data_IF_430167032186
#
_entry.id   IF_430167032186
#
_cell.length_a   1.000
_cell.length_b   1.000
_cell.length_c   1.000
_cell.angle_alpha   90.00
_cell.angle_beta   90.00
_cell.angle_gamma   90.00
#
_symmetry.space_group_name_H-M   'P 1'
#
loop_
_entity.id
_entity.type
_entity.pdbx_description
1 polymer ?
#
# COMPACT_ATOMS: atom_id res chain seq x y z
N UNK A 1 -29.95 43.61 81.12
CA UNK A 1 -30.09 43.82 82.23
C UNK A 1 -28.84 42.90 82.57
N UNK A 2 -27.43 43.86 82.95
CA UNK A 2 -26.61 42.73 83.93
C UNK A 2 -25.88 41.47 82.63
N UNK A 3 -24.84 42.06 82.04
CA UNK A 3 -23.58 41.85 82.73
C UNK A 3 -22.68 41.26 83.82
N UNK A 4 -21.90 40.97 83.63
CA UNK A 4 -20.44 40.36 84.72
C UNK A 4 -20.72 38.64 84.66
N UNK A 5 -19.74 38.11 85.24
CA UNK A 5 -18.17 38.18 84.63
C UNK A 5 -17.41 37.32 85.59
N UNK A 6 -16.41 36.13 84.11
CA UNK A 6 -15.28 35.73 85.02
C UNK A 6 -15.15 34.88 86.27
N UNK A 7 -14.97 33.90 86.14
CA UNK A 7 -12.86 33.09 87.04
C UNK A 7 -13.29 31.74 86.41
N UNK A 8 -12.05 31.19 85.83
CA UNK A 8 -10.46 31.24 85.98
C UNK A 8 -10.06 30.43 87.19
N UNK A 9 -9.22 29.86 86.68
CA UNK A 9 -7.63 28.64 87.35
C UNK A 9 -8.91 27.39 88.22
N UNK A 10 -8.58 26.30 88.67
CA UNK A 10 -6.51 26.14 88.92
C UNK A 10 -7.05 24.42 88.69
N UNK A 11 -6.32 23.43 88.20
CA UNK A 11 -4.48 23.45 87.91
C UNK A 11 -3.93 22.21 88.24
N UNK A 12 -2.67 21.54 87.62
CA UNK A 12 -2.13 20.37 87.28
C UNK A 12 -2.30 18.90 87.46
N UNK A 13 -1.72 17.96 87.17
CA UNK A 13 -0.71 17.61 86.87
C UNK A 13 -0.68 16.05 85.95
N UNK A 14 0.32 15.78 85.00
CA UNK A 14 1.61 14.67 85.02
C UNK A 14 1.48 13.80 84.99
N UNK A 15 2.06 12.82 84.11
CA UNK A 15 2.75 12.31 82.69
C UNK A 15 2.59 11.34 82.52
N UNK A 16 2.97 10.78 81.33
CA UNK A 16 4.17 10.23 80.51
C UNK A 16 3.65 10.08 79.01
N UNK A 17 4.17 10.61 78.21
CA UNK A 17 5.51 10.62 77.37
C UNK A 17 5.69 8.94 76.78
N UNK A 18 6.47 8.72 75.03
CA UNK A 18 6.72 9.54 74.20
C UNK A 18 5.61 9.12 72.96
N UNK A 19 5.47 9.46 71.55
CA UNK A 19 6.55 10.54 71.02
C UNK A 19 5.58 11.44 70.18
N UNK A 20 5.98 12.33 70.20
CA UNK A 20 6.24 13.19 68.32
C UNK A 20 5.38 12.81 67.55
N UNK A 21 4.62 13.70 66.73
CA UNK A 21 4.65 15.31 66.24
C UNK A 21 5.77 15.69 65.50
N UNK A 22 5.14 16.40 64.47
CA UNK A 22 4.44 17.63 64.63
C UNK A 22 3.61 17.55 63.23
N UNK A 23 2.74 18.32 63.24
CA UNK A 23 1.72 18.81 61.38
C UNK A 23 1.80 20.22 61.53
N UNK A 24 1.75 20.64 60.28
CA UNK A 24 1.28 22.10 59.70
C UNK A 24 1.96 22.70 59.54
N UNK A 25 2.55 23.76 58.31
CA UNK A 25 1.74 24.62 57.30
C UNK A 25 1.89 24.12 56.07
N UNK A 26 1.17 25.04 55.29
CA UNK A 26 0.90 25.67 53.94
C UNK A 26 -0.13 25.58 53.24
N UNK A 27 -1.06 26.67 53.27
CA UNK A 27 -2.21 26.53 51.76
C UNK A 27 -0.97 26.91 50.48
N UNK A 28 -1.08 26.56 49.27
CA UNK A 28 -0.55 27.86 48.40
C UNK A 28 0.25 26.32 47.12
N UNK A 29 0.10 27.02 46.27
CA UNK A 29 0.49 25.79 44.89
C UNK A 29 0.47 24.22 44.90
N UNK A 30 -1.12 24.19 44.16
CA UNK A 30 -1.41 22.85 43.88
C UNK A 30 -0.38 22.62 42.41
N UNK A 31 0.68 22.16 42.17
CA UNK A 31 1.36 22.42 41.09
C UNK A 31 0.35 21.70 39.73
N UNK A 32 0.23 22.46 38.98
CA UNK A 32 -0.24 21.65 37.54
C UNK A 32 0.64 21.25 36.71
N UNK A 33 0.67 19.62 37.33
CA UNK A 33 1.26 19.00 36.29
C UNK A 33 0.93 19.02 34.95
N UNK A 34 1.60 19.99 34.35
CA UNK A 34 1.95 19.81 32.81
C UNK A 34 2.16 18.59 32.35
N UNK A 35 1.99 17.22 31.83
CA UNK A 35 2.58 16.16 31.68
C UNK A 35 2.99 17.13 30.36
N UNK A 36 4.37 17.32 30.04
CA UNK A 36 5.24 17.47 28.95
C UNK A 36 5.11 17.05 27.87
N UNK A 37 4.46 16.97 26.96
CA UNK A 37 4.68 16.77 26.02
C UNK A 37 5.92 16.59 25.01
N UNK A 38 6.43 14.93 25.15
CA UNK A 38 7.83 15.03 24.56
C UNK A 38 8.00 15.81 23.75
N UNK A 39 9.16 16.41 23.51
CA UNK A 39 9.58 16.81 22.38
C UNK A 39 9.16 15.91 20.85
N UNK A 40 8.71 15.96 20.13
CA UNK A 40 8.50 14.93 18.75
C UNK A 40 9.83 14.24 18.61
N UNK A 41 9.07 12.87 18.63
CA UNK A 41 10.25 12.01 18.20
C UNK A 41 10.66 12.02 16.57
N UNK A 42 12.13 12.47 17.00
CA UNK A 42 12.42 12.59 15.61
C UNK A 42 11.74 11.71 14.41
N UNK A 43 11.86 11.55 13.26
CA UNK A 43 11.21 10.76 12.26
C UNK A 43 12.21 9.32 12.25
N UNK A 44 11.03 8.30 12.94
CA UNK A 44 12.01 6.92 12.82
C UNK A 44 12.26 6.87 11.08
N UNK A 45 13.38 6.95 10.90
CA UNK A 45 14.11 6.15 9.75
C UNK A 45 14.59 4.57 10.06
N UNK A 46 13.93 3.79 10.76
CA UNK A 46 14.31 2.23 11.28
C UNK A 46 13.00 1.42 10.68
N UNK A 47 12.47 1.49 9.17
CA UNK A 47 12.21 1.06 8.27
C UNK A 47 14.00 0.72 7.34
N UNK A 48 14.28 -0.93 7.88
CA UNK A 48 15.10 -1.24 6.67
C UNK A 48 14.59 -1.67 5.03
N UNK A 49 13.32 -1.35 5.13
CA UNK A 49 12.52 -1.45 3.80
C UNK A 49 12.79 -0.39 2.96
N UNK A 50 12.40 -0.56 1.71
CA UNK A 50 12.69 0.41 0.65
C UNK A 50 11.04 1.15 0.90
N UNK A 51 10.01 0.91 1.39
CA UNK A 51 8.85 0.57 1.37
C UNK A 51 7.99 1.23 2.67
N UNK A 52 7.11 1.86 3.24
CA UNK A 52 6.26 1.77 4.21
C UNK A 52 5.06 0.61 3.91
N UNK A 53 4.78 0.43 5.11
CA UNK A 53 3.24 -0.45 4.93
C UNK A 53 1.53 0.29 4.38
N UNK A 54 1.74 1.53 4.26
CA UNK A 54 1.10 2.68 3.87
C UNK A 54 0.86 2.79 2.76
N UNK A 55 2.16 2.00 1.88
CA UNK A 55 1.92 2.09 0.38
C UNK A 55 1.13 1.47 -0.05
N UNK A 56 -0.01 1.44 -0.60
CA UNK A 56 -1.41 1.17 -1.54
C UNK A 56 -0.77 -0.10 -2.21
N UNK A 57 0.17 0.37 -3.22
CA UNK A 57 0.71 -0.02 -4.34
C UNK A 57 1.46 -1.65 -4.20
N UNK A 58 2.22 -1.25 -3.17
CA UNK A 58 2.73 -2.35 -2.25
C UNK A 58 2.00 -3.28 -1.71
N UNK A 59 0.88 -3.10 -1.31
CA UNK A 59 -0.11 -4.03 -0.72
C UNK A 59 -1.20 -4.83 -1.94
N UNK A 60 -1.13 -4.10 -3.08
CA UNK A 60 -1.54 -4.84 -4.36
C UNK A 60 -0.79 -6.01 -4.77
N UNK A 61 0.08 -5.30 -4.79
CA UNK A 61 1.73 -6.41 -5.65
C UNK A 61 1.40 -7.59 -4.39
N UNK A 62 1.52 -7.40 -3.52
CA UNK A 62 1.19 -8.33 -2.37
C UNK A 62 0.29 -9.21 -1.92
N UNK A 63 -1.01 -8.64 -3.19
CA UNK A 63 -2.29 -8.92 -2.72
C UNK A 63 -2.68 -8.53 -1.17
N UNK A 64 -1.85 -7.91 0.24
CA UNK A 64 -2.69 -7.83 1.43
C UNK A 64 -3.70 -6.41 1.34
N UNK A 65 -4.29 -6.14 0.24
CA UNK A 65 -5.01 -4.75 0.26
C UNK A 65 -6.63 -5.15 1.20
N UNK A 66 -7.09 -6.54 1.49
CA UNK A 66 -7.88 -6.42 2.38
C UNK A 66 -7.29 -7.69 3.70
N UNK A 67 -6.54 -8.20 3.80
CA UNK A 67 -5.55 -9.06 5.12
C UNK A 67 -4.64 -9.36 4.06
N UNK A 68 -3.59 -9.49 5.80
CA UNK A 68 -2.13 -9.64 5.33
C UNK A 68 -2.35 -11.40 5.16
N UNK A 69 -2.97 -12.16 5.46
CA UNK A 69 -3.09 -13.79 5.46
C UNK A 69 -4.48 -14.35 5.41
N UNK A 70 -4.94 -15.66 4.95
CA UNK A 70 -5.82 -16.57 4.99
C UNK A 70 -6.91 -16.14 3.83
N UNK A 71 -8.29 -16.41 4.02
CA UNK A 71 -8.92 -16.03 2.85
C UNK A 71 -9.62 -14.82 2.42
N UNK A 72 -9.27 -14.19 3.03
CA UNK A 72 -9.11 -12.81 2.54
C UNK A 72 -8.06 -12.37 2.04
N UNK A 73 -6.96 -12.70 2.27
CA UNK A 73 -5.79 -12.40 0.84
C UNK A 73 -5.93 -13.50 -0.22
N UNK A 74 -6.39 -14.70 -0.17
CA UNK A 74 -6.71 -15.49 -1.27
C UNK A 74 -7.64 -14.88 -1.95
N UNK A 75 -8.71 -14.15 -1.38
CA UNK A 75 -9.65 -13.81 -1.94
C UNK A 75 -9.27 -12.76 -3.59
N UNK A 76 -8.29 -12.03 -3.15
CA UNK A 76 -7.61 -10.83 -3.74
C UNK A 76 -6.64 -11.73 -4.18
N UNK A 77 -6.09 -12.74 -3.95
CA UNK A 77 -5.15 -13.83 -5.14
C UNK A 77 -5.79 -14.26 -6.01
N UNK A 78 -7.13 -15.00 -5.95
CA UNK A 78 -8.10 -15.44 -6.56
C UNK A 78 -8.49 -14.55 -7.59
N UNK A 79 -9.07 -12.81 -7.32
CA UNK A 79 -9.17 -12.09 -7.97
C UNK A 79 -8.23 -11.56 -9.13
N UNK A 80 -7.16 -11.42 -8.80
CA UNK A 80 -6.08 -10.97 -9.90
C UNK A 80 -5.27 -12.36 -10.48
N UNK A 81 -5.42 -13.51 -10.09
CA UNK A 81 -4.42 -14.56 -11.06
C UNK A 81 -5.46 -15.95 -11.18
N UNK A 82 -7.04 -15.77 -10.34
CA UNK A 82 -7.38 -17.03 -11.09
C UNK A 82 -9.02 -16.96 -11.59
N UNK A 83 -9.48 -15.65 -11.02
CA UNK A 83 -11.13 -15.20 -11.77
C UNK A 83 -10.94 -14.83 -13.17
N UNK A 84 -10.03 -14.54 -14.09
CA UNK A 84 -9.99 -14.51 -15.25
C UNK A 84 -10.49 -15.52 -15.85
N UNK A 85 -10.14 -17.11 -15.46
CA UNK A 85 -10.21 -18.26 -15.92
C UNK A 85 -11.66 -19.05 -15.57
N UNK A 86 -11.97 -18.83 -14.06
CA UNK A 86 -12.78 -19.79 -12.92
C UNK A 86 -13.26 -18.76 -12.72
N UNK A 87 -14.13 -17.93 -13.39
CA UNK A 87 -15.61 -16.89 -12.67
C UNK A 87 -16.71 -17.83 -13.61
N UNK A 88 -18.10 -17.58 -13.58
CA UNK A 88 -19.02 -18.17 -13.99
C UNK A 88 -19.63 -18.19 -15.67
N UNK A 89 -18.99 -16.76 -15.54
CA UNK A 89 -18.66 -16.55 -17.31
C UNK A 89 -17.64 -17.12 -18.66
N UNK A 90 -16.68 -17.61 -17.80
CA UNK A 90 -16.01 -18.28 -18.51
C UNK A 90 -15.81 -19.75 -18.84
N UNK A 91 -15.83 -20.07 -19.86
CA UNK A 91 -15.90 -21.21 -20.74
C UNK A 91 -14.48 -21.73 -20.92
N UNK A 92 -13.22 -20.95 -20.67
CA UNK A 92 -12.36 -21.75 -20.76
C UNK A 92 -11.18 -22.61 -19.45
N UNK A 93 -12.04 -22.65 -18.17
CA UNK A 93 -11.39 -23.39 -16.78
C UNK A 93 -12.89 -23.58 -15.90
N UNK A 94 -12.95 -24.63 -15.42
CA UNK A 94 -13.93 -24.87 -14.36
C UNK A 94 -14.39 -24.14 -13.36
N UNK A 95 -15.84 -23.69 -13.23
CA UNK A 95 -16.03 -22.68 -12.08
C UNK A 95 -15.35 -23.59 -10.47
N UNK A 96 -14.93 -22.85 -10.06
CA UNK A 96 -14.70 -23.33 -8.86
C UNK A 96 -15.21 -22.95 -7.48
N UNK A 97 -16.06 -22.84 -7.27
CA UNK A 97 -17.31 -22.77 -6.43
C UNK A 97 -17.36 -23.92 -5.72
N UNK A 98 -17.27 -24.16 -4.48
CA UNK A 98 -17.80 -25.91 -3.99
C UNK A 98 -16.74 -26.49 -4.68
N UNK A 99 -15.10 -26.41 -4.94
CA UNK A 99 -14.05 -27.15 -5.80
C UNK A 99 -13.83 -28.37 -4.66
N UNK A 100 -13.81 -28.06 -3.11
CA UNK A 100 -13.60 -29.21 -2.18
C UNK A 100 -14.97 -30.40 -1.56
N UNK A 101 -16.40 -29.71 -2.17
CA UNK A 101 -16.97 -30.68 -2.01
C UNK A 101 -16.82 -31.68 -3.14
N UNK A 102 -16.22 -31.50 -4.27
CA UNK A 102 -16.02 -32.61 -5.37
C UNK A 102 -15.08 -33.56 -5.21
N UNK A 103 -15.47 -34.67 -5.30
CA UNK A 103 -14.71 -36.23 -5.71
C UNK A 103 -13.68 -35.93 -6.08
N UNK A 104 -13.38 -35.32 -7.36
CA UNK A 104 -12.69 -34.97 -8.26
C UNK A 104 -11.91 -34.01 -8.65
N UNK A 105 -10.73 -33.57 -9.23
CA UNK A 105 -10.71 -32.64 -10.13
C UNK A 105 -10.59 -32.62 -11.61
N UNK A 106 -10.49 -31.83 -12.74
CA UNK A 106 -10.68 -31.75 -13.93
C UNK A 106 -9.61 -33.05 -14.44
N UNK A 107 -8.62 -32.93 -13.77
CA UNK A 107 -7.14 -33.94 -14.11
C UNK A 107 -7.60 -35.21 -13.46
N UNK A 108 -8.70 -36.00 -12.83
CA UNK A 108 -9.36 -37.17 -12.51
C UNK A 108 -8.87 -37.54 -11.31
N UNK A 109 -7.89 -36.64 -10.53
CA UNK A 109 -7.24 -37.01 -9.42
C UNK A 109 -8.02 -36.65 -7.89
N UNK A 110 -8.03 -37.21 -7.10
CA UNK A 110 -9.01 -36.75 -5.72
C UNK A 110 -8.83 -35.10 -5.40
N UNK A 111 -9.94 -34.64 -5.16
CA UNK A 111 -9.95 -33.09 -4.47
C UNK A 111 -9.10 -32.98 -3.05
N UNK A 112 -8.21 -32.84 -3.06
CA UNK A 112 -7.26 -32.70 -1.57
C UNK A 112 -6.46 -30.76 -1.72
N UNK A 113 -5.97 -30.75 -0.54
CA UNK A 113 -4.99 -29.36 -0.30
C UNK A 113 -3.72 -30.03 -1.49
N UNK A 114 -3.26 -30.99 -1.14
CA UNK A 114 -2.01 -31.35 -2.18
C UNK A 114 -2.13 -31.66 -3.41
N UNK A 115 -3.34 -32.00 -3.62
CA UNK A 115 -3.82 -32.17 -5.57
C UNK A 115 -3.78 -30.38 -6.14
N UNK A 116 -4.79 -29.70 -5.62
CA UNK A 116 -5.13 -28.22 -5.83
C UNK A 116 -3.71 -27.53 -5.31
N UNK A 117 -2.87 -27.55 -4.76
CA UNK A 117 -1.95 -26.97 -4.58
C UNK A 117 -1.00 -27.33 -6.07
N UNK A 118 -0.88 -28.69 -6.14
CA UNK A 118 0.51 -29.14 -7.37
C UNK A 118 -0.44 -28.57 -8.27
N UNK A 119 -1.47 -28.71 -8.66
CA UNK A 119 -2.23 -28.43 -9.91
C UNK A 119 -2.18 -26.43 -10.17
N UNK A 120 -1.91 -25.89 -8.88
CA UNK A 120 -2.13 -24.50 -9.14
C UNK A 120 -0.21 -24.39 -9.68
N UNK A 121 0.30 -24.88 -8.84
CA UNK A 121 1.98 -25.05 -8.99
C UNK A 121 2.39 -25.57 -10.64
N UNK A 122 1.49 -26.69 -11.48
CA UNK A 122 2.22 -27.07 -12.55
C UNK A 122 1.27 -26.61 -13.68
N UNK A 123 -0.07 -25.68 -13.43
CA UNK A 123 -0.84 -25.41 -14.40
C UNK A 123 -1.23 -26.48 -15.23
N UNK A 124 -1.74 -26.50 -16.55
CA UNK A 124 -1.55 -27.02 -17.48
C UNK A 124 -1.73 -26.92 -19.02
N UNK A 125 -2.26 -27.34 -20.02
CA UNK A 125 -2.24 -26.82 -21.06
C UNK A 125 -3.36 -25.12 -21.39
N UNK A 126 -4.24 -25.25 -20.69
CA UNK A 126 -4.84 -24.15 -20.70
C UNK A 126 -4.47 -23.12 -19.36
N UNK A 127 -3.80 -23.73 -18.60
CA UNK A 127 -3.46 -22.88 -17.47
C UNK A 127 -2.23 -22.41 -16.84
N UNK A 128 -1.63 -21.51 -16.86
CA UNK A 128 -0.34 -20.86 -16.67
C UNK A 128 0.14 -21.82 -15.13
N UNK A 129 1.30 -22.22 -15.28
CA UNK A 129 2.50 -22.66 -14.27
C UNK A 129 2.25 -21.51 -13.01
N UNK A 130 1.71 -21.66 -12.04
CA UNK A 130 2.06 -20.01 -10.92
C UNK A 130 2.87 -20.47 -9.61
N UNK A 131 4.02 -21.60 -9.98
CA UNK A 131 4.79 -22.21 -9.29
C UNK A 131 5.70 -20.71 -8.94
N UNK A 132 5.98 -19.97 -9.92
CA UNK A 132 7.12 -19.11 -10.45
C UNK A 132 6.46 -17.62 -9.58
N UNK A 133 5.28 -17.43 -9.67
CA UNK A 133 4.43 -16.45 -9.10
C UNK A 133 4.00 -16.57 -8.20
N UNK A 134 3.35 -17.23 -7.34
CA UNK A 134 2.86 -17.43 -5.93
C UNK A 134 3.88 -18.16 -5.23
N UNK A 135 3.88 -17.89 -3.91
CA UNK A 135 4.61 -18.14 -2.82
C UNK A 135 3.25 -19.64 -2.35
N UNK A 136 4.29 -20.37 -1.57
CA UNK A 136 3.27 -21.61 -1.00
C UNK A 136 2.43 -20.84 0.11
N UNK A 137 2.64 -19.74 0.59
CA UNK A 137 1.80 -18.46 1.70
C UNK A 137 0.60 -18.65 1.03
N UNK A 138 0.89 -17.37 -0.65
CA UNK A 138 -0.03 -17.59 -1.43
C UNK A 138 -1.25 -18.24 -1.72
N UNK A 139 -0.77 -19.89 -2.05
CA UNK A 139 -1.22 -20.56 -2.51
C UNK A 139 -2.12 -21.08 -1.44
N UNK A 140 -1.88 -21.29 -0.27
CA UNK A 140 -2.03 -21.49 1.22
C UNK A 140 -3.41 -20.75 1.17
N UNK A 141 -3.11 -19.47 1.05
CA UNK A 141 -4.35 -18.57 1.45
C UNK A 141 -5.81 -18.52 0.31
N UNK A 142 -5.04 -19.08 -0.98
CA UNK A 142 -5.94 -19.18 -1.84
C UNK A 142 -6.69 -20.34 -2.07
N UNK A 143 -6.40 -21.45 -1.35
CA UNK A 143 -6.76 -22.65 -1.09
C UNK A 143 -7.81 -22.30 -0.06
N UNK A 144 -7.52 -21.26 1.29
CA UNK A 144 -8.49 -21.05 2.55
C UNK A 144 -9.74 -20.51 1.74
N UNK A 145 -9.63 -19.61 0.75
CA UNK A 145 -10.66 -18.91 0.16
C UNK A 145 -11.19 -19.54 -0.56
N UNK A 146 -10.92 -20.55 -1.22
CA UNK A 146 -11.68 -21.89 -1.94
C UNK A 146 -12.51 -22.55 -0.74
N UNK A 147 -12.32 -23.10 0.06
CA UNK A 147 -12.78 -23.53 1.21
C UNK A 147 -13.76 -22.86 1.74
N UNK A 148 -13.54 -21.47 1.69
CA UNK A 148 -14.48 -20.80 3.09
C UNK A 148 -16.15 -20.99 3.08
N UNK A 149 -16.26 -21.41 1.82
CA UNK A 149 -17.98 -21.35 0.84
C UNK A 149 -17.89 -20.12 0.51
N UNK A 150 -17.23 -19.44 0.71
CA UNK A 150 -17.27 -17.76 0.11
C UNK A 150 -17.02 -17.36 -1.08
N UNK A 151 -16.26 -18.69 -2.06
CA UNK A 151 -15.90 -18.44 -3.40
C UNK A 151 -16.89 -18.96 -4.24
N UNK A 152 -17.51 -17.90 -5.61
CA UNK A 152 -16.08 -16.85 -6.10
C UNK A 152 -17.14 -15.91 -5.99
N UNK A 153 -16.41 -14.46 -5.60
CA UNK A 153 -16.29 -13.47 -6.65
C UNK A 153 -17.06 -13.07 -7.60
N UNK A 154 -18.28 -12.79 -7.89
CA UNK A 154 -18.55 -11.75 -9.35
C UNK A 154 -18.28 -10.88 -9.66
N UNK A 155 -18.38 -9.98 -8.45
CA UNK A 155 -18.21 -8.42 -8.62
C UNK A 155 -18.88 -7.96 -8.10
N UNK A 156 -20.30 -8.20 -7.63
CA UNK A 156 -22.02 -7.99 -7.17
C UNK A 156 -21.41 -7.20 -5.68
N UNK A 157 -20.38 -8.24 -4.82
CA UNK A 157 -20.60 -7.98 -3.40
C UNK A 157 -18.80 -7.55 -2.91
N UNK A 158 -18.34 -6.77 -3.45
CA UNK A 158 -16.20 -6.49 -3.39
C UNK A 158 -16.28 -6.18 -1.63
N UNK A 159 -14.78 -6.81 -1.20
CA UNK A 159 -14.43 -6.51 0.32
C UNK A 159 -14.49 -5.18 0.16
N UNK A 160 -15.05 -4.94 1.52
CA UNK A 160 -15.03 -3.22 2.31
C UNK A 160 -13.57 -3.31 2.46
N UNK A 161 -12.96 -1.94 1.77
CA UNK A 161 -11.34 -1.49 1.93
C UNK A 161 -11.41 -1.07 3.51
N UNK A 162 -10.64 -1.97 3.91
CA UNK A 162 -10.57 -1.77 5.74
C UNK A 162 -9.78 -0.45 6.31
N UNK A 163 -8.67 -0.29 5.21
CA UNK A 163 -7.92 1.31 5.28
C UNK A 163 -8.53 2.70 4.85
N UNK A 164 -10.32 2.61 4.63
CA UNK A 164 -11.03 3.58 4.65
C UNK A 164 -12.08 3.82 5.19
N UNK A 165 -12.06 4.72 6.23
CA UNK A 165 -13.11 4.34 7.42
C UNK A 165 -13.67 5.61 7.77
N UNK A 166 -13.71 6.54 6.60
CA UNK A 166 -14.10 7.97 6.76
C UNK A 166 -15.23 7.57 6.18
N UNK A 167 -16.14 6.99 5.95
CA UNK A 167 -18.25 6.56 5.67
C UNK A 167 -18.49 6.47 6.99
N UNK A 168 -17.84 5.95 8.16
CA UNK A 168 -18.28 5.70 9.37
C UNK A 168 -17.48 6.83 10.39
N UNK A 169 -16.41 7.55 10.31
CA UNK A 169 -15.63 8.14 10.88
C UNK A 169 -15.68 10.00 9.97
N UNK A 170 -16.18 10.50 9.95
CA UNK A 170 -16.65 11.22 8.84
C UNK A 170 -15.03 12.12 9.56
N UNK A 171 -14.23 12.72 8.53
CA UNK A 171 -13.43 13.73 8.45
C UNK A 171 -13.66 14.80 6.93
N UNK A 172 -13.92 16.33 7.67
CA UNK A 172 -13.78 17.43 6.71
C UNK A 172 -12.90 17.28 5.62
N UNK A 173 -12.77 16.93 4.74
CA UNK A 173 -11.55 17.83 3.16
C UNK A 173 -12.20 19.02 3.23
N UNK A 174 -11.32 19.76 3.52
CA UNK A 174 -11.10 21.13 3.51
C UNK A 174 -11.80 21.48 1.90
N UNK A 175 -11.90 22.55 1.53
CA UNK A 175 -11.90 23.00 0.06
C UNK A 175 -11.00 24.46 -0.42
N UNK A 176 -10.31 25.03 1.09
CA UNK A 176 -8.95 25.68 0.77
C UNK A 176 -7.63 25.12 0.03
N UNK A 177 -6.85 26.19 -0.05
CA UNK A 177 -5.84 25.29 -0.74
C UNK A 177 -4.40 26.15 -0.08
N UNK A 178 -4.73 26.85 0.84
CA UNK A 178 -3.83 27.34 2.00
C UNK A 178 -4.12 27.10 3.45
N UNK A 179 -3.44 27.94 4.32
CA UNK A 179 -3.59 28.10 5.64
C UNK A 179 -3.70 27.00 6.84
N UNK A 180 -2.79 26.29 6.63
CA UNK A 180 -2.51 24.85 7.31
C UNK A 180 -1.24 24.65 7.48
N UNK A 181 -0.61 23.63 7.65
CA UNK A 181 0.42 22.68 8.09
C UNK A 181 1.66 23.20 7.04
N UNK A 182 2.73 24.17 7.73
CA UNK A 182 3.72 24.13 6.55
C UNK A 182 5.24 23.30 6.90
N UNK A 183 6.07 22.91 5.90
CA UNK A 183 7.23 22.88 5.97
C UNK A 183 8.39 22.96 5.35
N UNK A 184 9.41 22.41 5.66
CA UNK A 184 10.78 22.32 4.12
C UNK A 184 10.73 20.88 4.17
N UNK A 185 11.51 20.42 2.78
CA UNK A 185 12.10 19.41 2.58
C UNK A 185 13.71 19.95 2.04
N UNK A 186 14.70 19.46 2.57
CA UNK A 186 15.86 19.27 2.22
C UNK A 186 16.28 17.77 1.89
N UNK A 187 17.24 17.71 1.13
CA UNK A 187 18.17 16.48 0.43
C UNK A 187 19.29 16.01 0.78
N UNK A 188 20.03 15.63 1.37
CA UNK A 188 21.08 14.97 1.70
C UNK A 188 22.23 14.55 0.90
N UNK A 189 21.50 14.69 -0.86
CA UNK A 189 22.54 14.63 -2.00
C UNK A 189 22.57 16.06 -2.53
N UNK A 190 22.22 17.02 -2.16
CA UNK A 190 21.84 18.58 -3.04
C UNK A 190 20.68 18.00 -4.18
N UNK A 191 19.98 17.06 -4.39
CA UNK A 191 19.22 17.35 -5.25
C UNK A 191 18.10 17.94 -4.87
N UNK A 192 17.43 18.26 -6.38
CA UNK A 192 16.31 19.04 -6.32
C UNK A 192 14.93 18.70 -5.33
N UNK A 193 14.89 19.47 -3.90
CA UNK A 193 13.79 18.95 -3.13
C UNK A 193 12.04 19.05 -4.17
N UNK A 194 12.23 19.70 -5.20
CA UNK A 194 10.61 20.23 -5.84
C UNK A 194 10.06 19.00 -6.70
N UNK A 195 8.69 19.14 -6.35
CA UNK A 195 7.62 17.73 -6.92
C UNK A 195 7.57 16.90 -5.72
N UNK A 196 8.72 16.59 -4.84
CA UNK A 196 8.13 15.51 -3.88
C UNK A 196 6.84 15.21 -3.09
N UNK A 197 6.22 14.87 -3.22
CA UNK A 197 5.08 14.80 -2.25
C UNK A 197 4.88 14.41 -1.35
N UNK A 198 4.20 15.40 -0.11
CA UNK A 198 4.48 15.33 1.31
C UNK A 198 2.54 14.40 1.69
N UNK A 199 2.25 13.71 2.37
CA UNK A 199 1.19 12.94 2.63
C UNK A 199 1.06 13.37 4.46
N UNK A 200 0.09 13.75 4.61
CA UNK A 200 -0.95 13.64 5.79
C UNK A 200 -1.71 12.66 5.41
N UNK A 201 -1.89 12.16 6.87
CA UNK A 201 -3.17 10.79 6.60
C UNK A 201 -3.99 10.66 7.84
N UNK A 202 -5.33 10.94 8.02
CA UNK A 202 -5.93 11.12 9.28
C UNK A 202 -6.29 9.95 10.20
N UNK A 203 -6.85 9.96 11.16
CA UNK A 203 -6.80 8.45 11.85
C UNK A 203 -7.70 7.58 11.23
N UNK A 204 -8.99 8.28 9.86
CA UNK A 204 -9.73 7.35 9.55
C UNK A 204 -9.60 7.19 8.17
N UNK A 205 -7.84 7.43 7.68
CA UNK A 205 -7.36 7.31 6.11
C UNK A 205 -7.80 7.85 5.53
N UNK A 206 -8.25 8.95 5.40
CA UNK A 206 -8.44 10.41 4.30
C UNK A 206 -6.95 10.83 4.40
N UNK A 207 -6.15 10.70 3.28
CA UNK A 207 -5.17 11.68 2.89
C UNK A 207 -5.07 12.17 1.87
N UNK A 208 -4.03 12.81 2.68
CA UNK A 208 -4.22 14.76 1.67
C UNK A 208 -2.44 14.68 1.28
N UNK A 209 -2.55 14.87 0.70
CA UNK A 209 -0.72 15.52 -0.81
C UNK A 209 -0.90 16.93 -1.13
N UNK A 210 0.20 17.34 -0.38
CA UNK A 210 1.31 18.45 -0.79
C UNK A 210 2.13 17.85 -1.54
N UNK A 211 2.60 19.29 -2.69
CA UNK A 211 4.20 18.86 -3.54
C UNK A 211 4.97 20.58 -2.69
N UNK A 212 6.34 19.58 -2.48
CA UNK A 212 7.36 21.16 -2.79
C UNK A 212 7.10 21.96 -3.40
N UNK A 213 7.71 23.16 -3.30
CA UNK A 213 8.05 23.74 -4.56
C UNK A 213 9.85 23.90 -4.55
N UNK A 214 10.42 24.51 -5.59
CA UNK A 214 12.01 24.78 -5.76
C UNK A 214 12.94 24.90 -4.64
N UNK A 215 12.01 26.07 -3.76
CA UNK A 215 12.94 25.73 -2.11
C UNK A 215 12.91 24.62 -1.27
N UNK A 216 12.10 24.02 -1.42
CA UNK A 216 11.82 22.44 -0.87
C UNK A 216 10.79 22.76 0.16
N UNK A 217 10.05 23.98 0.08
CA UNK A 217 9.01 24.62 0.92
C UNK A 217 7.48 24.07 0.68
N UNK A 218 6.65 23.64 1.34
CA UNK A 218 5.31 23.02 1.69
C UNK A 218 4.53 23.77 2.35
N UNK A 219 3.03 23.70 2.04
CA UNK A 219 2.09 24.05 2.73
C UNK A 219 0.86 23.48 2.30
N UNK A 220 -0.01 22.21 3.67
CA UNK A 220 -1.20 22.05 3.26
C UNK A 220 -2.12 23.11 3.14
N UNK A 221 -3.33 22.67 2.47
CA UNK A 221 -4.38 23.37 3.31
C UNK A 221 -5.10 23.32 4.48
N UNK A 222 -5.88 24.26 4.59
CA UNK A 222 -6.38 24.18 6.63
C UNK A 222 -6.73 22.57 6.96
N UNK A 223 -6.56 22.02 7.57
CA UNK A 223 -6.71 20.80 7.65
C UNK A 223 -7.83 20.80 9.51
N UNK A 224 -8.53 19.89 9.72
CA UNK A 224 -9.18 19.99 11.02
C UNK A 224 -8.08 19.62 11.73
N UNK A 225 -7.75 20.00 13.22
CA UNK A 225 -7.26 19.68 14.20
C UNK A 225 -7.10 18.27 15.00
N UNK A 226 -6.56 17.99 15.16
CA UNK A 226 -5.93 16.41 15.84
C UNK A 226 -4.79 15.36 15.15
N UNK A 227 -4.40 14.59 15.10
CA UNK A 227 -3.14 14.23 15.22
C UNK A 227 -3.12 12.62 13.99
N UNK A 228 -1.89 13.09 13.38
CA UNK A 228 -1.78 12.40 11.82
C UNK A 228 -0.71 11.92 11.93
N UNK A 229 -0.63 10.43 10.66
CA UNK A 229 0.67 9.98 10.41
C UNK A 229 1.03 10.92 8.97
N UNK A 230 2.63 11.63 9.01
CA UNK A 230 3.02 12.54 7.92
C UNK A 230 4.12 11.44 7.35
N UNK A 231 4.11 11.49 5.86
CA UNK A 231 4.86 10.87 5.56
C UNK A 231 5.38 11.30 3.98
N UNK A 232 6.59 10.45 3.28
CA UNK A 232 6.47 11.13 1.75
C UNK A 232 5.74 9.97 0.87
N UNK A 233 4.87 10.57 0.24
CA UNK A 233 4.07 9.70 -0.97
C UNK A 233 4.59 8.38 -1.64
N UNK A 234 5.15 8.98 -2.75
CA UNK A 234 5.94 7.79 -3.22
C UNK A 234 7.71 8.38 -2.84
N UNK A 235 8.03 8.17 -2.02
CA UNK A 235 9.69 8.22 -1.94
C UNK A 235 10.57 7.99 -2.76
N UNK A 236 10.56 7.01 -3.55
CA UNK A 236 11.78 7.04 -4.79
C UNK A 236 12.13 8.15 -5.33
N UNK A 237 13.20 8.24 -5.62
CA UNK A 237 14.69 7.68 -5.35
C UNK A 237 15.11 7.90 -3.69
N UNK A 238 14.68 8.07 -2.87
CA UNK A 238 14.45 8.57 -1.46
C UNK A 238 14.05 7.22 -0.46
N UNK A 239 14.29 7.08 0.26
CA UNK A 239 14.27 6.22 1.77
C UNK A 239 12.94 6.42 2.06
N UNK A 240 12.04 5.97 2.71
CA UNK A 240 11.24 6.46 2.98
C UNK A 240 11.13 6.87 4.37
N UNK A 241 10.21 8.11 4.57
CA UNK A 241 10.03 8.43 5.30
C UNK A 241 8.44 8.74 6.23
N UNK A 242 8.37 8.62 7.50
CA UNK A 242 7.27 8.31 8.16
C UNK A 242 7.13 9.25 10.02
N UNK A 243 6.60 9.89 10.14
CA UNK A 243 5.84 10.09 11.91
C UNK A 243 4.77 10.11 12.17
N UNK A 244 5.22 9.45 13.10
CA UNK A 244 3.67 9.05 13.39
C UNK A 244 3.11 10.22 15.02
N UNK A 245 2.02 10.04 14.96
CA UNK A 245 1.05 10.68 15.96
C UNK A 245 1.40 12.62 15.68
N UNK A 246 1.77 13.18 14.56
CA UNK A 246 2.29 14.24 14.47
C UNK A 246 0.85 15.18 14.61
N UNK A 247 0.99 16.11 15.52
CA UNK A 247 -0.50 16.98 15.95
C UNK A 247 -0.41 18.46 14.89
N UNK A 248 -1.13 18.35 14.43
CA UNK A 248 -2.16 19.30 13.68
C UNK A 248 -3.15 20.40 14.43
N UNK A 249 -2.97 21.33 14.21
CA UNK A 249 -3.69 22.33 14.73
C UNK A 249 -3.23 23.97 13.70
N UNK A 250 -4.34 24.85 13.11
CA UNK A 250 -4.21 25.19 12.23
C UNK A 250 -2.99 25.02 11.46
N UNK A 251 -1.60 26.79 11.38
CA UNK A 251 -0.51 26.78 10.00
C UNK A 251 0.38 26.46 11.21
N UNK A 252 0.18 24.50 11.35
CA UNK A 252 1.30 24.22 12.31
C UNK A 252 2.64 23.82 11.69
N UNK A 253 3.40 24.36 12.57
CA UNK A 253 4.97 23.97 11.71
C UNK A 253 5.84 22.82 11.99
N UNK A 254 5.58 21.92 11.16
CA UNK A 254 5.85 20.59 11.04
C UNK A 254 7.82 20.57 10.90
N UNK A 255 8.22 21.63 10.34
CA UNK A 255 9.68 21.53 10.69
C UNK A 255 10.74 20.83 9.82
N UNK A 256 11.77 20.89 9.65
CA UNK A 256 12.58 20.24 8.67
C UNK A 256 12.35 18.44 8.14
N UNK A 257 11.99 18.18 6.95
CA UNK A 257 12.39 16.92 6.62
C UNK A 257 13.47 16.48 6.07
N UNK A 258 14.69 15.82 6.28
CA UNK A 258 16.13 15.31 5.43
C UNK A 258 15.18 14.14 4.76
N UNK A 259 15.82 13.90 3.32
CA UNK A 259 15.61 12.93 2.94
C UNK A 259 17.10 12.42 2.45
N UNK A 260 17.07 10.89 2.56
CA UNK A 260 18.51 10.72 1.75
C UNK A 260 17.94 9.63 0.61
N UNK A 261 19.29 9.65 -0.59
CA UNK A 261 18.75 8.85 -1.39
C UNK A 261 18.64 7.31 -1.27
N UNK A 262 18.27 6.41 -1.75
CA UNK A 262 18.28 5.01 -1.60
C UNK A 262 19.72 4.62 -2.56
N UNK A 263 20.60 4.98 -3.05
CA UNK A 263 21.68 5.08 -3.99
C UNK A 263 21.98 6.38 -4.48
N UNK A 264 23.61 6.13 -4.76
CA UNK A 264 24.53 7.50 -5.10
C UNK A 264 24.57 7.83 -6.36
N UNK A 265 23.65 6.80 -7.45
CA UNK A 265 23.33 7.15 -8.89
C UNK A 265 21.59 6.68 -8.97
N UNK A 266 21.31 7.63 -10.49
CA UNK A 266 20.24 7.93 -11.08
C UNK A 266 19.35 6.09 -11.63
N UNK A 267 20.60 4.90 -11.28
CA UNK A 267 20.43 3.92 -11.62
C UNK A 267 20.07 3.38 -10.12
N UNK A 268 18.98 3.04 -9.67
CA UNK A 268 18.56 1.92 -8.60
C UNK A 268 18.50 0.86 -8.14
N UNK A 269 19.17 0.12 -7.31
CA UNK A 269 18.85 -1.22 -7.41
C UNK A 269 17.34 -1.87 -8.01
N UNK A 270 17.41 -2.98 -8.92
CA UNK A 270 16.23 -3.40 -8.96
C UNK A 270 15.59 -4.49 -7.61
N UNK A 271 14.41 -3.86 -7.21
CA UNK A 271 13.56 -4.74 -6.78
C UNK A 271 11.85 -4.87 -6.56
N UNK A 272 10.85 -6.14 -6.26
CA UNK A 272 9.64 -5.84 -5.96
C UNK A 272 9.35 -4.24 -5.36
N UNK A 273 9.99 -4.03 -3.99
CA UNK A 273 9.63 -2.82 -3.31
C UNK A 273 9.73 -1.76 -4.09
N UNK A 274 10.86 -1.47 -4.71
CA UNK A 274 10.77 -0.64 -5.70
C UNK A 274 9.97 -0.28 -6.81
N UNK A 275 9.80 -1.24 -7.65
CA UNK A 275 8.79 -2.03 -9.13
C UNK A 275 7.53 -0.88 -8.18
N UNK A 276 6.85 -1.79 -7.30
CA UNK A 276 5.82 -1.30 -7.02
C UNK A 276 5.58 -0.16 -6.83
N UNK A 277 6.42 0.97 -6.93
CA UNK A 277 6.49 2.64 -6.26
C UNK A 277 6.12 2.71 -7.63
N UNK A 278 6.83 2.55 -8.78
CA UNK A 278 6.92 3.01 -10.41
C UNK A 278 5.57 2.90 -11.20
N UNK A 279 5.08 3.91 -12.04
CA UNK A 279 4.09 3.85 -13.12
C UNK A 279 4.52 3.07 -14.01
N UNK A 280 3.41 2.35 -14.69
CA UNK A 280 3.62 1.20 -15.98
C UNK A 280 4.64 1.65 -16.80
N UNK A 281 4.22 3.03 -17.03
CA UNK A 281 5.02 3.60 -18.14
C UNK A 281 6.52 3.73 -17.66
N UNK A 282 7.02 4.38 -16.56
CA UNK A 282 8.37 3.97 -16.06
C UNK A 282 8.78 2.31 -16.14
N UNK A 283 7.88 1.17 -15.70
CA UNK A 283 8.31 0.06 -15.72
C UNK A 283 8.42 -0.35 -17.19
N UNK A 284 7.78 0.08 -18.25
CA UNK A 284 7.76 -0.63 -19.62
C UNK A 284 9.13 0.26 -19.90
N UNK A 285 9.51 1.38 -19.59
CA UNK A 285 10.59 2.28 -20.01
C UNK A 285 11.89 1.36 -19.48
N UNK A 286 12.28 0.68 -18.63
CA UNK A 286 12.89 0.20 -17.46
C UNK A 286 13.31 -1.17 -18.39
N UNK A 287 12.59 -1.58 -18.50
CA UNK A 287 11.91 -3.49 -19.28
C UNK A 287 13.23 -3.14 -20.28
N UNK A 288 14.19 -4.14 -20.73
CA UNK A 288 14.74 -4.27 -21.77
C UNK A 288 14.12 -4.65 -23.28
N UNK A 289 14.18 -3.77 -24.28
CA UNK A 289 13.67 -4.01 -25.20
C UNK A 289 13.87 -3.43 -26.88
N UNK A 290 13.50 -3.43 -27.89
CA UNK A 290 13.24 -3.04 -29.20
C UNK A 290 12.26 -1.99 -29.18
N UNK A 291 12.36 -0.39 -29.92
CA UNK A 291 11.02 0.13 -29.63
C UNK A 291 9.92 -0.76 -30.18
N UNK A 292 10.09 -1.47 -31.42
CA UNK A 292 9.11 -2.58 -31.86
C UNK A 292 8.27 -2.80 -30.93
N UNK A 293 9.21 -3.67 -29.94
CA UNK A 293 8.39 -5.03 -28.83
C UNK A 293 7.74 -3.83 -27.93
N UNK A 294 8.13 -2.94 -27.51
CA UNK A 294 7.64 -2.04 -26.58
C UNK A 294 6.53 -1.45 -27.32
N UNK A 295 6.61 -1.09 -28.51
CA UNK A 295 5.01 -0.12 -29.45
C UNK A 295 4.01 -1.01 -29.00
N UNK A 296 4.51 -2.38 -29.92
CA UNK A 296 3.39 -3.80 -30.11
C UNK A 296 2.97 -4.28 -29.01
N UNK A 297 3.59 -4.02 -27.50
CA UNK A 297 3.47 -4.29 -26.54
C UNK A 297 2.36 -2.98 -26.51
N UNK A 298 2.51 -1.52 -26.10
CA UNK A 298 1.85 -0.63 -25.80
C UNK A 298 0.31 -0.82 -26.65
N UNK A 299 0.50 -0.72 -28.08
CA UNK A 299 -0.63 -1.09 -28.67
C UNK A 299 -1.80 -2.45 -28.23
N UNK A 300 -1.00 -3.54 -28.17
CA UNK A 300 -2.30 -4.46 -27.59
C UNK A 300 -2.60 -4.43 -26.15
N UNK A 301 -1.29 -4.26 -25.34
CA UNK A 301 -1.84 -3.84 -23.37
C UNK A 301 -2.09 -3.12 -22.41
N UNK A 302 -3.06 -2.09 -23.53
CA UNK A 302 -3.20 -0.83 -23.04
C UNK A 302 -4.70 -0.73 -22.33
N UNK A 303 -5.55 -1.38 -22.93
CA UNK A 303 -6.88 -0.95 -22.86
C UNK A 303 -7.81 -1.53 -21.79
N UNK A 304 -6.99 -2.82 -20.98
CA UNK A 304 -7.80 -2.97 -20.11
C UNK A 304 -7.22 -3.01 -18.74
N UNK A 305 -5.88 -2.73 -18.14
CA UNK A 305 -5.62 -2.40 -17.08
C UNK A 305 -3.84 -2.46 -17.20
N UNK A 306 -3.63 -1.77 -15.66
CA UNK A 306 -2.09 -0.87 -16.01
C UNK A 306 -1.26 -1.89 -16.34
N UNK A 307 0.16 -1.43 -17.15
CA UNK A 307 1.21 -2.22 -17.45
C UNK A 307 1.72 -2.80 -16.13
N UNK A 308 2.18 -2.43 -15.00
CA UNK A 308 2.20 -2.83 -13.86
C UNK A 308 1.57 -4.30 -13.77
N UNK A 309 0.84 -4.63 -14.06
CA UNK A 309 -0.51 -5.96 -14.29
C UNK A 309 0.09 -7.33 -14.53
N UNK A 310 0.89 -6.49 -15.74
CA UNK A 310 1.64 -7.34 -16.28
C UNK A 310 3.05 -7.75 -16.01
N UNK A 311 3.92 -6.91 -15.78
CA UNK A 311 5.47 -6.55 -15.25
C UNK A 311 5.76 -7.49 -14.27
N UNK A 312 4.84 -7.24 -12.91
CA UNK A 312 5.27 -8.16 -12.01
C UNK A 312 4.78 -9.62 -11.74
N UNK A 313 4.55 -9.94 -12.77
CA UNK A 313 4.41 -11.43 -13.45
C UNK A 313 5.90 -12.27 -13.38
N UNK A 314 5.72 -13.30 -13.53
CA UNK A 314 7.24 -14.33 -14.62
C UNK A 314 6.59 -15.43 -14.66
N UNK A 315 6.37 -15.41 -15.76
CA UNK A 315 5.95 -16.76 -16.15
C UNK A 315 6.99 -17.21 -17.34
N UNK A 316 6.82 -18.72 -17.48
CA UNK A 316 7.91 -19.92 -18.66
C UNK A 316 6.99 -19.18 -19.91
N UNK A 317 7.42 -19.67 -20.89
CA UNK A 317 7.10 -19.18 -22.51
C UNK A 317 6.00 -19.72 -22.56
N UNK A 318 5.40 -20.73 -22.20
CA UNK A 318 3.98 -21.78 -22.24
C UNK A 318 2.71 -20.61 -21.35
N UNK A 319 3.42 -20.10 -20.07
CA UNK A 319 2.43 -19.11 -19.46
C UNK A 319 2.39 -17.78 -19.69
N UNK A 320 3.53 -17.55 -20.70
CA UNK A 320 3.25 -15.58 -21.06
C UNK A 320 2.66 -16.30 -22.56
N UNK A 321 2.44 -17.57 -23.56
CA UNK A 321 1.67 -17.83 -24.62
C UNK A 321 0.12 -17.71 -24.12
N UNK A 322 -0.15 -18.69 -23.06
CA UNK A 322 -1.31 -18.58 -22.62
C UNK A 322 -1.98 -17.06 -22.24
N UNK A 323 -0.95 -16.16 -21.29
CA UNK A 323 -1.49 -15.12 -20.61
C UNK A 323 -1.66 -13.79 -22.13
N UNK A 324 -0.93 -13.88 -23.03
CA UNK A 324 -0.25 -12.99 -24.12
C UNK A 324 -1.78 -13.20 -24.99
N UNK A 325 -2.26 -14.49 -25.42
CA UNK A 325 -3.10 -14.77 -26.18
C UNK A 325 -5.19 -14.46 -25.54
N UNK A 326 -4.87 -14.71 -24.40
CA UNK A 326 -6.26 -13.91 -23.65
C UNK A 326 -6.37 -12.27 -23.32
N UNK A 327 -4.51 -11.74 -23.67
CA UNK A 327 -4.72 -10.24 -23.60
C UNK A 327 -5.35 -9.75 -24.95
N UNK A 328 -4.59 -10.66 -26.40
CA UNK A 328 -4.84 -10.41 -27.65
C UNK A 328 -6.23 -10.47 -27.98
N UNK A 329 -6.59 -12.04 -27.95
CA UNK A 329 -7.54 -12.51 -28.37
C UNK A 329 -8.85 -12.79 -28.01
N UNK A 330 -9.03 -11.91 -27.03
CA UNK A 330 -10.67 -11.91 -26.61
C UNK A 330 -10.95 -10.93 -25.93
N UNK A 331 -12.30 -10.61 -25.63
CA UNK A 331 -13.01 -9.19 -25.86
C UNK A 331 -14.06 -9.02 -24.91
N UNK A 332 -14.70 -7.97 -24.62
CA UNK A 332 -15.75 -7.59 -23.68
C UNK A 332 -15.26 -7.04 -21.71
N UNK A 333 -16.21 -6.89 -21.51
CA UNK A 333 -15.34 -6.84 -19.70
C UNK A 333 -15.16 -7.99 -18.94
N UNK A 334 -15.51 -8.88 -19.10
CA UNK A 334 -14.80 -10.29 -18.69
C UNK A 334 -14.25 -11.19 -19.70
N UNK A 335 -13.34 -10.75 -20.71
CA UNK A 335 -12.40 -10.81 -21.42
C UNK A 335 -12.51 -12.48 -21.95
N UNK A 336 -14.18 -12.50 -21.76
CA UNK A 336 -14.84 -14.41 -21.85
C UNK A 336 -14.79 -14.71 -23.27
N UNK A 337 -15.08 -14.07 -24.38
CA UNK A 337 -15.80 -13.97 -25.58
C UNK A 337 -14.35 -14.08 -26.50
N UNK A 338 -14.02 -15.21 -26.58
CA UNK A 338 -12.35 -15.67 -28.31
C UNK A 338 -13.02 -14.66 -29.23
N UNK A 339 -12.23 -13.74 -29.27
CA UNK A 339 -12.56 -13.09 -31.32
C UNK A 339 -11.89 -13.65 -32.21
N UNK A 340 -10.85 -14.08 -32.01
CA UNK A 340 -9.77 -14.75 -32.95
C UNK A 340 -9.71 -16.34 -32.66
N UNK A 341 -9.70 -17.04 -33.69
CA UNK A 341 -9.12 -18.31 -33.70
C UNK A 341 -7.52 -18.65 -33.29
N UNK A 342 -7.86 -19.12 -33.03
CA UNK A 342 -6.04 -19.60 -32.22
C UNK A 342 -5.27 -20.15 -32.94
N UNK A 343 -6.16 -20.75 -34.37
CA UNK A 343 -5.20 -21.40 -35.29
C UNK A 343 -4.90 -20.15 -36.66
N UNK A 344 -5.02 -18.87 -36.40
CA UNK A 344 -4.68 -17.68 -37.26
C UNK A 344 -3.17 -17.39 -36.89
N UNK A 345 -2.28 -17.56 -37.71
CA UNK A 345 -0.72 -16.76 -37.65
C UNK A 345 -1.22 -15.55 -36.93
N UNK A 346 -0.15 -14.83 -35.76
CA UNK A 346 -0.14 -14.00 -35.16
C UNK A 346 1.10 -13.50 -34.94
N UNK A 347 2.13 -12.79 -35.91
CA UNK A 347 3.24 -12.04 -35.61
C UNK A 347 3.16 -10.90 -34.37
N UNK A 348 2.47 -10.45 -33.86
CA UNK A 348 2.36 -9.24 -32.94
C UNK A 348 2.40 -10.43 -31.75
N UNK A 349 1.35 -11.15 -31.82
CA UNK A 349 1.51 -12.15 -30.35
C UNK A 349 2.68 -13.10 -30.28
N UNK A 350 3.33 -13.41 -31.55
CA UNK A 350 4.47 -14.18 -31.15
C UNK A 350 5.63 -13.47 -30.88
N UNK A 351 5.88 -12.07 -31.14
CA UNK A 351 6.84 -10.99 -31.00
C UNK A 351 6.92 -10.92 -29.28
N UNK A 352 5.25 -10.74 -29.02
CA UNK A 352 5.17 -10.44 -27.46
C UNK A 352 5.25 -11.44 -26.29
N UNK A 353 5.49 -12.84 -26.79
CA UNK A 353 5.61 -14.01 -26.10
C UNK A 353 6.78 -14.18 -26.19
N UNK A 354 7.81 -13.98 -27.30
CA UNK A 354 9.14 -14.41 -27.13
C UNK A 354 9.83 -12.63 -26.21
N UNK A 355 9.28 -12.12 -26.48
CA UNK A 355 9.88 -10.69 -26.13
C UNK A 355 9.72 -10.98 -24.20
N UNK A 356 8.44 -10.91 -23.77
CA UNK A 356 7.94 -11.24 -22.45
C UNK A 356 8.85 -12.44 -21.88
N UNK A 357 9.07 -13.31 -22.36
CA UNK A 357 10.07 -14.32 -21.32
C UNK A 357 11.07 -14.10 -21.41
N UNK A 358 12.03 -13.68 -22.63
CA UNK A 358 13.36 -12.89 -22.68
C UNK A 358 13.50 -12.00 -21.46
N UNK A 359 12.61 -11.43 -20.90
CA UNK A 359 12.65 -10.14 -20.08
C UNK A 359 11.75 -10.49 -18.73
N UNK A 360 10.84 -11.30 -18.78
CA UNK A 360 10.27 -11.62 -17.51
C UNK A 360 9.86 -13.17 -17.31
N UNK A 361 10.91 -14.26 -17.82
CA UNK A 361 11.07 -15.32 -17.24
C UNK A 361 11.12 -15.49 -16.12
N UNK A 362 10.86 -16.59 -15.30
CA UNK A 362 11.23 -16.89 -13.81
C UNK A 362 12.70 -16.98 -14.07
N UNK A 363 13.63 -16.91 -14.61
CA UNK A 363 15.40 -17.01 -14.53
C UNK A 363 15.94 -15.15 -15.23
N UNK A 364 14.65 -14.51 -15.76
CA UNK A 364 15.57 -13.56 -15.99
C UNK A 364 15.51 -12.37 -15.37
N UNK A 365 16.87 -11.77 -15.96
CA UNK A 365 17.46 -10.76 -14.30
C UNK A 365 16.95 -9.33 -14.44
N UNK A 366 16.63 -8.60 -13.60
CA UNK A 366 15.71 -7.51 -13.76
C UNK A 366 17.19 -6.07 -14.20
N UNK A 367 16.68 -5.47 -15.02
CA UNK A 367 17.82 -4.31 -15.15
C UNK A 367 17.50 -3.34 -13.69
N UNK A 368 18.74 -2.57 -13.72
CA UNK A 368 18.63 -1.71 -12.74
C UNK A 368 17.59 -0.27 -12.91
N UNK A 369 16.33 -0.08 -12.13
CA UNK A 369 15.48 0.97 -12.23
C UNK A 369 16.11 2.15 -12.54
N UNK A 370 15.41 3.22 -13.53
CA UNK A 370 15.09 4.53 -13.10
C UNK A 370 13.53 5.26 -12.83
N UNK A 371 13.78 6.39 -12.31
CA UNK A 371 12.40 6.93 -12.40
C UNK A 371 12.01 7.86 -13.23
N UNK A 372 10.89 8.39 -14.17
CA UNK A 372 11.04 9.68 -14.65
C UNK A 372 11.38 10.91 -13.27
N UNK A 373 11.80 12.11 -13.97
CA UNK A 373 11.69 13.48 -13.31
C UNK A 373 10.33 13.62 -12.38
N UNK A 374 9.89 14.19 -11.15
CA UNK A 374 9.11 14.50 -10.76
C UNK A 374 8.05 15.87 -11.59
N UNK A 375 6.92 16.14 -11.27
CA UNK A 375 6.84 17.14 -11.69
C UNK A 375 7.57 18.68 -11.10
N UNK A 376 7.66 20.23 -11.83
CA UNK A 376 8.24 20.92 -12.00
C UNK A 376 7.64 22.12 -12.28
N UNK A 377 7.78 23.37 -11.21
CA UNK A 377 6.84 24.30 -11.49
C UNK A 377 5.10 24.35 -12.10
N UNK A 378 4.32 24.71 -13.23
CA UNK A 378 2.88 24.60 -12.72
C UNK A 378 2.52 23.29 -13.07
N UNK A 379 3.70 22.51 -13.61
CA UNK A 379 3.32 20.83 -13.52
C UNK A 379 2.91 20.00 -12.51
N UNK A 380 3.51 20.51 -11.41
CA UNK A 380 3.14 19.82 -9.80
C UNK A 380 1.70 20.55 -9.72
N UNK A 381 1.16 21.50 -9.82
CA UNK A 381 -0.22 21.70 -9.64
C UNK A 381 -1.09 21.08 -10.96
N UNK A 382 -1.12 20.57 -11.74
CA UNK A 382 -1.74 20.12 -12.76
C UNK A 382 -2.52 18.54 -12.48
N UNK A 383 -2.06 18.16 -11.55
CA UNK A 383 -1.84 16.49 -10.95
C UNK A 383 -3.56 16.49 -10.48
N UNK A 384 -4.49 17.00 -10.98
CA UNK A 384 -5.78 16.26 -10.37
C UNK A 384 -5.71 14.94 -11.35
N UNK A 385 -5.88 14.15 -9.04
CA UNK A 385 -6.14 12.54 -9.58
C UNK A 385 -7.44 12.82 -9.22
N UNK A 386 -8.07 12.55 -10.48
CA UNK A 386 -9.63 12.23 -10.44
C UNK A 386 -10.08 11.83 -11.92
N UNK A 387 -10.01 10.34 -11.91
CA UNK A 387 -11.00 9.47 -12.49
C UNK A 387 -10.44 8.29 -11.80
#
# INVERSE_FOLDING_TARGET
MRIERRRVRALRVVCVMFAMGVALFFAGATPWFHSAVGAPKEGIADSVGMTDDLQKSLRLDTYTVVADSGPGRGEVIYFYKCWMCHNKYAKGGPYLQDLYQRAKLVSGEAVTDESVTAKIKAGGPGMPAYRHTLTDADIADLRAYIRSGKCCVEGENPPSNPWYRAQTNKWPVQSGLNGGATGVIRVKSGDSPEGVGIQLIAPNGVRTTVYADGDGKFEFPKMQAGSYTLRIATPVPFKPYRREAVSIDGATKLGEILLERIAESDNLPASPELEAQLSGAELLWNIPGTAEEKATFQKNCSGCHSWQQVFRNRFDEHGWALVVDRMMHFTGTAIAVRNRPMSAPDPEYTLLVKWLTRVRSPESKDAPLRVFPRPRGSTACSSRCGS
#
